data_IF_477208805287
#
_entry.id   IF_477208805287
#
_cell.length_a   1.000
_cell.length_b   1.000
_cell.length_c   1.000
_cell.angle_alpha   90.00
_cell.angle_beta   90.00
_cell.angle_gamma   90.00
#
_symmetry.space_group_name_H-M   'P 1'
#
loop_
_entity.id
_entity.type
_entity.pdbx_description
1 polymer ?
#
# COMPACT_ATOMS: atom_id res chain seq x y z
N UNK A 1 21.36 0.10 17.31
CA UNK A 1 21.77 -0.46 15.50
C UNK A 1 20.37 0.74 15.36
N UNK A 2 20.72 1.47 14.21
CA UNK A 2 19.25 2.66 13.87
C UNK A 2 18.60 1.97 12.81
N UNK A 3 17.40 1.67 12.88
CA UNK A 3 16.46 0.79 12.36
C UNK A 3 16.26 2.06 11.13
N UNK A 4 16.17 1.18 9.98
CA UNK A 4 15.75 2.36 8.49
C UNK A 4 14.27 2.52 8.59
N UNK A 5 13.46 3.78 8.71
CA UNK A 5 12.01 4.02 8.31
C UNK A 5 11.93 2.95 7.07
N UNK A 6 10.24 2.57 7.30
CA UNK A 6 9.70 1.56 6.73
C UNK A 6 9.10 2.63 5.27
N UNK A 7 9.42 2.16 4.59
CA UNK A 7 8.67 2.53 2.93
C UNK A 7 7.42 2.34 2.63
N UNK A 8 6.50 3.48 2.70
CA UNK A 8 5.41 3.35 2.51
C UNK A 8 5.07 4.61 1.73
N UNK A 9 3.47 3.97 0.65
CA UNK A 9 3.11 4.77 0.01
C UNK A 9 1.78 4.65 0.45
N UNK A 10 0.88 6.48 -0.55
CA UNK A 10 -0.16 6.35 0.42
C UNK A 10 -0.83 6.79 -1.52
N UNK A 11 -2.83 6.24 -1.65
CA UNK A 11 -3.32 6.41 -2.30
C UNK A 11 -4.76 6.72 -1.88
N UNK A 12 -4.88 7.98 -1.98
CA UNK A 12 -6.45 8.27 -0.70
C UNK A 12 -6.15 9.71 -0.91
N UNK A 13 -7.33 9.86 0.94
CA UNK A 13 -7.59 11.55 0.97
C UNK A 13 -6.11 11.45 2.33
N UNK A 14 -6.52 12.66 3.14
CA UNK A 14 -6.18 13.39 4.31
C UNK A 14 -6.15 12.25 5.29
N UNK A 15 -6.86 11.27 5.24
CA UNK A 15 -7.54 9.95 6.27
C UNK A 15 -6.29 9.55 6.22
N UNK A 16 -5.45 8.83 5.15
CA UNK A 16 -4.11 8.02 5.01
C UNK A 16 -3.27 8.76 5.19
N UNK A 17 -2.85 10.22 3.68
CA UNK A 17 -1.72 10.86 4.00
C UNK A 17 -1.21 11.42 5.30
N UNK A 18 -2.60 12.37 5.83
CA UNK A 18 -1.69 13.05 7.07
C UNK A 18 -1.61 12.23 8.58
N UNK A 19 -1.58 10.92 8.41
CA UNK A 19 -1.11 10.48 9.27
C UNK A 19 1.02 10.33 9.20
N UNK A 20 1.03 10.96 7.97
CA UNK A 20 2.76 10.69 8.33
C UNK A 20 3.23 12.54 8.29
N UNK A 21 2.23 13.18 8.92
CA UNK A 21 2.59 14.43 8.56
C UNK A 21 2.84 14.43 10.36
N UNK A 22 3.87 15.35 10.73
CA UNK A 22 4.60 15.55 11.83
C UNK A 22 3.47 16.83 12.92
N UNK A 23 3.09 17.47 12.13
CA UNK A 23 1.69 18.12 13.40
C UNK A 23 0.16 17.17 14.11
N UNK A 24 0.56 16.32 13.17
CA UNK A 24 -0.26 15.27 13.78
C UNK A 24 0.25 13.96 14.73
N UNK A 25 1.43 13.65 13.99
CA UNK A 25 2.44 12.47 14.67
C UNK A 25 3.84 12.45 14.35
N UNK A 26 3.94 13.56 15.39
CA UNK A 26 5.06 14.52 15.57
C UNK A 26 6.75 13.18 15.42
N UNK A 27 6.41 12.16 15.44
CA UNK A 27 7.75 10.92 15.10
C UNK A 27 7.82 9.98 14.29
N UNK A 28 6.22 10.28 13.45
CA UNK A 28 6.37 8.73 12.41
C UNK A 28 7.46 8.55 11.95
N UNK A 29 8.33 9.16 11.55
CA UNK A 29 9.64 9.57 10.78
C UNK A 29 10.29 8.71 11.57
N UNK A 30 10.69 8.20 12.57
CA UNK A 30 11.29 7.42 13.39
C UNK A 30 11.25 6.05 12.69
N UNK A 31 10.17 5.45 11.86
CA UNK A 31 9.46 4.35 11.78
C UNK A 31 9.03 3.86 10.17
N UNK A 32 8.47 5.10 9.74
CA UNK A 32 8.31 5.22 8.39
C UNK A 32 8.97 6.33 7.39
N UNK A 33 9.16 5.81 5.81
CA UNK A 33 9.33 6.97 5.49
C UNK A 33 8.20 7.01 4.03
N UNK A 34 7.11 7.97 4.08
CA UNK A 34 6.13 8.31 3.18
C UNK A 34 7.02 8.70 1.80
N UNK A 35 7.38 7.80 1.05
CA UNK A 35 7.97 8.04 -0.59
C UNK A 35 7.13 8.29 -1.86
N UNK A 36 5.50 8.28 -1.80
CA UNK A 36 4.87 8.64 -2.48
C UNK A 36 3.41 8.75 -2.43
N UNK A 37 2.73 9.81 -2.51
CA UNK A 37 1.15 9.84 -2.17
C UNK A 37 0.54 10.27 -3.74
N UNK A 38 -0.53 9.79 -3.97
CA UNK A 38 -1.73 10.30 -4.58
C UNK A 38 -2.75 10.69 -3.92
N UNK A 39 -2.99 11.95 -3.76
CA UNK A 39 -4.37 12.37 -3.07
C UNK A 39 -5.70 13.13 -3.64
N UNK A 40 -6.41 12.81 -3.28
CA UNK A 40 -7.86 12.65 -4.17
C UNK A 40 -8.26 12.32 -5.06
N UNK A 41 -7.56 11.11 -5.38
CA UNK A 41 -8.01 10.51 -7.19
C UNK A 41 -8.42 8.79 -6.87
N UNK A 42 -10.36 9.26 -7.94
CA UNK A 42 -10.71 8.30 -7.85
C UNK A 42 -10.29 6.66 -8.52
N UNK A 43 -10.08 5.94 -8.06
CA UNK A 43 -9.30 4.70 -8.65
C UNK A 43 -10.15 4.28 -9.94
N UNK A 44 -11.15 4.59 -10.32
CA UNK A 44 -11.64 5.15 -12.33
C UNK A 44 -10.81 5.65 -12.77
N UNK A 45 -10.67 6.60 -12.47
CA UNK A 45 -9.18 7.55 -13.37
C UNK A 45 -7.87 7.46 -13.08
N UNK A 46 -7.52 6.95 -12.01
CA UNK A 46 -6.39 6.48 -12.38
C UNK A 46 -6.27 5.14 -13.21
N UNK A 47 -6.65 4.63 -12.96
CA UNK A 47 -6.66 3.13 -14.29
C UNK A 47 -7.19 3.63 -15.43
N UNK A 48 -7.90 4.58 -15.96
CA UNK A 48 -8.26 5.21 -17.31
C UNK A 48 -6.73 5.41 -17.59
N UNK A 49 -7.11 6.02 -19.69
CA UNK A 49 -5.94 5.79 -20.26
C UNK A 49 -5.14 7.45 -20.12
N UNK A 50 -4.18 7.69 -19.96
CA UNK A 50 -3.83 9.68 -19.83
C UNK A 50 -4.82 10.01 -20.68
N UNK A 51 -4.67 11.31 -20.24
CA UNK A 51 -5.44 12.60 -21.09
C UNK A 51 -4.62 13.59 -21.50
N UNK A 52 -3.88 14.19 -22.69
CA UNK A 52 -2.92 14.57 -23.00
C UNK A 52 -3.82 15.72 -22.98
N UNK A 53 -3.26 17.18 -21.97
CA UNK A 53 -3.41 18.50 -21.63
C UNK A 53 -2.52 19.43 -21.87
N UNK A 54 -2.86 20.94 -22.21
CA UNK A 54 -2.38 21.56 -21.81
C UNK A 54 -1.70 22.36 -20.80
N UNK A 55 -0.73 22.33 -19.78
CA UNK A 55 0.00 22.57 -18.47
C UNK A 55 -0.29 23.97 -18.56
N UNK A 56 -0.37 24.70 -19.49
CA UNK A 56 -0.66 26.00 -19.36
C UNK A 56 -2.41 26.21 -18.60
N UNK A 57 -2.96 25.19 -19.21
CA UNK A 57 -4.52 24.99 -18.55
C UNK A 57 -4.87 24.54 -17.49
N UNK A 58 -3.49 24.32 -16.36
CA UNK A 58 -3.80 23.93 -14.80
C UNK A 58 -3.30 25.08 -14.59
N UNK A 59 -4.03 26.11 -14.70
CA UNK A 59 -3.74 27.15 -13.56
C UNK A 59 -4.94 27.80 -12.52
N UNK A 60 -4.58 28.53 -12.04
CA UNK A 60 -5.31 29.24 -10.60
C UNK A 60 -5.52 28.01 -9.66
N UNK A 61 -3.86 27.40 -9.43
CA UNK A 61 -3.69 26.52 -8.17
C UNK A 61 -3.14 27.67 -7.41
N UNK A 62 -3.15 27.59 -6.13
CA UNK A 62 -2.59 28.50 -5.04
C UNK A 62 -1.52 28.02 -4.60
N UNK A 63 -0.89 26.66 -4.66
CA UNK A 63 0.08 25.71 -4.34
C UNK A 63 0.89 25.00 -5.49
N UNK A 64 2.26 24.21 -5.35
CA UNK A 64 2.85 23.91 -6.30
C UNK A 64 2.37 22.18 -6.22
N UNK A 65 1.62 21.71 -4.49
CA UNK A 65 1.32 19.90 -4.72
C UNK A 65 0.39 20.13 -5.00
N UNK A 66 -0.89 21.28 -5.41
CA UNK A 66 -2.09 20.73 -6.28
C UNK A 66 -1.70 20.79 -7.67
N UNK A 67 -0.80 21.74 -8.08
CA UNK A 67 -0.57 21.62 -9.44
C UNK A 67 0.14 20.32 -9.59
N UNK A 68 1.01 19.67 -9.04
CA UNK A 68 1.20 18.30 -9.05
C UNK A 68 0.40 17.09 -9.27
N UNK A 69 -0.35 17.03 -7.95
CA UNK A 69 -2.12 16.42 -8.21
C UNK A 69 -2.84 16.64 -9.35
N UNK A 70 -3.05 17.93 -9.79
CA UNK A 70 -3.88 17.49 -11.45
C UNK A 70 -2.87 17.28 -12.03
N UNK A 71 -1.56 17.26 -12.28
CA UNK A 71 -0.40 16.61 -13.21
C UNK A 71 -0.69 15.43 -13.07
N UNK A 72 -0.58 14.92 -12.21
CA UNK A 72 -0.19 13.31 -12.42
C UNK A 72 -1.69 12.79 -12.08
N UNK A 73 -2.91 13.70 -11.92
CA UNK A 73 -3.95 12.82 -12.65
C UNK A 73 -4.77 13.22 -13.97
N UNK A 74 -3.76 13.49 -14.98
CA UNK A 74 -4.03 13.71 -15.82
C UNK A 74 -2.79 12.66 -17.03
N UNK A 75 -1.71 12.71 -16.20
CA UNK A 75 -0.87 11.52 -16.65
C UNK A 75 -0.74 10.38 -16.24
N UNK A 76 -1.45 10.06 -15.12
CA UNK A 76 -1.40 9.10 -14.37
C UNK A 76 -0.11 8.29 -14.17
N UNK A 77 0.77 9.25 -13.75
CA UNK A 77 2.29 8.68 -13.54
C UNK A 77 2.09 8.41 -12.31
N UNK A 78 1.53 8.23 -11.00
CA UNK A 78 1.35 7.67 -10.02
C UNK A 78 1.67 5.97 -10.27
N UNK A 79 1.01 5.34 -11.25
CA UNK A 79 1.22 3.73 -10.99
C UNK A 79 2.80 3.46 -11.63
N UNK A 80 3.82 4.38 -12.92
CA UNK A 80 4.93 4.41 -12.96
C UNK A 80 5.76 4.92 -11.71
N UNK A 81 5.65 5.83 -11.23
CA UNK A 81 6.40 6.13 -9.71
C UNK A 81 6.47 5.11 -8.81
N UNK A 82 5.15 4.31 -8.83
CA UNK A 82 4.75 3.52 -7.75
C UNK A 82 5.86 2.04 -7.75
N UNK A 83 5.66 1.54 -9.09
CA UNK A 83 6.63 1.00 -9.33
C UNK A 83 8.01 0.73 -9.17
N UNK A 84 8.35 1.90 -9.52
CA UNK A 84 10.02 2.44 -9.32
C UNK A 84 10.06 2.73 -7.80
N UNK A 85 9.49 2.51 -7.14
CA UNK A 85 9.31 3.23 -5.65
C UNK A 85 9.55 1.97 -4.86
N UNK A 86 8.80 0.96 -5.24
CA UNK A 86 8.38 -0.06 -4.48
C UNK A 86 7.87 -0.18 -3.03
N UNK A 87 7.30 0.69 -2.23
CA UNK A 87 7.23 0.35 -1.06
C UNK A 87 6.79 -0.67 -0.72
N UNK A 88 7.17 -0.82 0.99
CA UNK A 88 6.87 -1.70 1.44
C UNK A 88 5.34 -2.50 1.81
N UNK A 89 4.71 -1.18 2.30
CA UNK A 89 3.05 -1.36 2.34
C UNK A 89 2.56 0.36 1.26
N UNK A 90 1.23 -0.07 0.40
CA UNK A 90 0.25 0.96 -0.11
C UNK A 90 -0.82 0.98 0.83
N UNK A 91 -0.61 2.05 1.37
CA UNK A 91 -2.03 2.40 1.62
C UNK A 91 -3.32 3.52 1.30
N UNK A 92 -4.04 2.57 1.44
CA UNK A 92 -5.28 3.23 0.17
C UNK A 92 -6.44 3.61 1.12
N UNK A 93 -7.53 4.42 0.68
CA UNK A 93 -8.92 4.34 0.97
C UNK A 93 -9.74 5.45 -0.29
N UNK A 94 -10.87 5.07 -0.43
CA UNK A 94 -11.96 5.55 -1.48
C UNK A 94 -12.75 6.77 -1.37
N UNK A 95 -11.78 7.74 -0.56
CA UNK A 95 -13.22 9.03 -0.49
C UNK A 95 -13.38 9.59 -1.19
N UNK A 96 -12.01 9.69 -3.08
CA UNK A 96 -12.36 10.87 -3.85
C UNK A 96 -13.45 9.54 -4.62
N UNK A 97 -13.32 8.27 -4.61
CA UNK A 97 -14.61 7.75 -5.46
C UNK A 97 -16.10 7.50 -4.53
N UNK A 98 -16.21 8.29 -3.26
CA UNK A 98 -17.43 7.80 -2.67
C UNK A 98 -17.73 9.38 -2.88
N UNK A 99 -17.31 10.87 -2.52
CA UNK A 99 -17.05 11.82 -2.50
C UNK A 99 -17.22 12.83 -3.78
N UNK A 100 -16.19 12.40 -4.48
CA UNK A 100 -15.92 13.59 -5.90
C UNK A 100 -16.67 12.75 -7.29
N UNK A 101 -16.58 11.23 -7.45
CA UNK A 101 -16.97 10.42 -8.24
C UNK A 101 -16.14 11.08 -9.47
N UNK A 102 -16.19 10.84 -10.75
CA UNK A 102 -15.75 11.21 -12.22
C UNK A 102 -16.43 11.92 -12.93
N UNK A 103 -15.54 12.49 -14.35
CA UNK A 103 -16.32 13.08 -15.51
C UNK A 103 -15.48 12.38 -16.39
N UNK A 104 -15.95 11.78 -17.30
CA UNK A 104 -15.91 11.02 -18.52
C UNK A 104 -15.29 12.43 -19.64
N UNK A 105 -14.44 11.68 -19.63
CA UNK A 105 -13.37 12.72 -20.95
C UNK A 105 -13.79 11.62 -22.61
N UNK A 106 -13.73 11.04 -22.60
CA UNK A 106 -13.33 9.83 -23.76
C UNK A 106 -14.04 8.35 -23.80
N UNK A 107 -14.17 7.43 -24.08
CA UNK A 107 -14.55 6.27 -24.09
C UNK A 107 -13.64 5.20 -22.78
N UNK A 108 -12.49 5.68 -22.88
CA UNK A 108 -11.36 5.14 -21.53
C UNK A 108 -10.69 6.36 -20.60
N UNK A 109 -11.09 7.04 -20.87
CA UNK A 109 -10.45 8.55 -19.96
C UNK A 109 -11.38 9.10 -19.19
N UNK A 110 -10.98 9.53 -17.88
CA UNK A 110 -11.90 9.41 -16.99
C UNK A 110 -10.99 10.53 -16.10
N UNK A 111 -11.46 11.84 -15.33
CA UNK A 111 -10.87 12.69 -14.28
C UNK A 111 -11.66 12.19 -13.19
N UNK A 112 -10.82 12.49 -12.00
CA UNK A 112 -11.63 12.31 -10.71
C UNK A 112 -12.50 13.71 -10.59
N UNK A 113 -13.52 14.08 -10.38
CA UNK A 113 -14.40 15.59 -10.21
C UNK A 113 -14.24 16.34 -9.21
N UNK A 114 -12.64 16.34 -9.05
CA UNK A 114 -12.50 16.92 -7.85
C UNK A 114 -12.35 18.39 -7.84
N UNK A 115 -14.00 18.89 -7.39
CA UNK A 115 -14.25 20.23 -7.64
C UNK A 115 -13.80 21.34 -6.89
N UNK A 116 -12.41 20.38 -5.80
CA UNK A 116 -12.05 21.82 -4.75
C UNK A 116 -10.77 22.01 -5.79
N UNK A 117 -10.21 21.27 -7.19
CA UNK A 117 -9.32 21.79 -7.88
C UNK A 117 -9.32 22.13 -8.95
N UNK A 118 -9.95 20.66 -9.91
CA UNK A 118 -9.91 20.98 -11.21
C UNK A 118 -11.28 22.18 -11.89
N UNK A 119 -12.01 22.54 -10.80
CA UNK A 119 -12.84 23.33 -11.70
C UNK A 119 -12.70 24.79 -11.73
N UNK A 120 -11.49 24.86 -11.16
CA UNK A 120 -10.69 26.49 -10.83
C UNK A 120 -9.86 26.73 -12.35
N UNK A 121 -9.64 25.27 -12.70
CA UNK A 121 -8.82 25.60 -13.91
C UNK A 121 -9.54 26.03 -15.45
N UNK A 122 -8.67 26.74 -16.14
CA UNK A 122 -8.91 26.78 -17.45
C UNK A 122 -9.44 25.56 -18.57
N UNK A 123 -8.55 24.34 -18.42
CA UNK A 123 -9.20 23.33 -18.61
C UNK A 123 -10.94 23.06 -18.52
N UNK A 124 -11.06 23.14 -17.01
CA UNK A 124 -12.08 22.35 -16.68
C UNK A 124 -13.28 23.37 -17.55
N UNK A 125 -13.28 24.64 -17.18
CA UNK A 125 -14.36 25.44 -17.98
C UNK A 125 -14.48 25.48 -19.18
N UNK A 126 -13.26 24.96 -20.35
CA UNK A 126 -13.52 24.56 -21.50
C UNK A 126 -13.93 23.79 -21.85
N UNK A 127 -14.21 22.59 -21.26
CA UNK A 127 -14.91 21.56 -21.48
C UNK A 127 -16.60 21.56 -22.14
N UNK A 128 -16.40 21.27 -23.49
CA UNK A 128 -17.91 20.85 -24.40
C UNK A 128 -18.93 20.34 -23.65
N UNK A 129 -18.13 18.93 -22.78
CA UNK A 129 -19.67 18.49 -22.03
C UNK A 129 -18.74 17.88 -20.75
N UNK A 130 -19.32 18.27 -19.80
CA UNK A 130 -18.85 17.43 -18.28
C UNK A 130 -19.97 16.24 -17.99
N UNK A 131 -20.07 15.20 -18.47
CA UNK A 131 -20.39 13.82 -18.17
C UNK A 131 -20.04 13.08 -16.86
N UNK A 132 -20.67 13.92 -15.94
CA UNK A 132 -20.16 13.74 -14.61
C UNK A 132 -20.84 12.16 -14.36
N UNK A 133 -20.38 11.63 -13.66
CA UNK A 133 -20.51 10.31 -12.65
C UNK A 133 -20.07 10.15 -11.13
N UNK A 134 -21.63 9.86 -10.42
CA UNK A 134 -20.88 9.68 -9.18
C UNK A 134 -21.82 8.18 -8.27
N UNK A 135 -21.05 7.65 -7.69
CA UNK A 135 -21.70 6.59 -6.91
C UNK A 135 -23.14 7.28 -6.21
N UNK A 136 -23.02 7.97 -5.75
CA UNK A 136 -24.53 8.47 -5.12
C UNK A 136 -25.48 8.95 -6.23
N UNK A 137 -25.65 9.03 -7.69
CA UNK A 137 -26.35 9.32 -8.04
C UNK A 137 -26.44 8.27 -9.42
N UNK A 138 -25.81 7.71 -9.67
CA UNK A 138 -25.61 6.83 -10.63
C UNK A 138 -24.82 5.25 -10.44
N UNK A 139 -25.21 4.81 -9.45
CA UNK A 139 -25.26 3.63 -8.62
C UNK A 139 -24.31 3.09 -9.56
N UNK A 140 -25.21 2.26 -10.06
CA UNK A 140 -24.97 0.84 -10.68
C UNK A 140 -23.89 0.69 -12.31
N UNK A 141 -23.81 2.33 -12.73
CA UNK A 141 -23.33 2.21 -13.82
C UNK A 141 -21.63 2.59 -13.23
N UNK A 142 -21.98 3.44 -11.97
CA UNK A 142 -20.42 3.86 -11.78
C UNK A 142 -19.91 2.77 -10.38
N UNK A 143 -20.78 1.76 -10.22
CA UNK A 143 -20.11 0.63 -9.33
C UNK A 143 -19.59 -0.04 -10.49
N UNK A 144 -19.97 -0.22 -10.98
CA UNK A 144 -19.55 -1.26 -12.71
C UNK A 144 -18.23 -0.92 -12.74
N UNK A 145 -18.38 0.23 -13.41
CA UNK A 145 -16.86 0.74 -13.57
C UNK A 145 -16.01 0.88 -12.73
N UNK A 146 -16.40 1.24 -11.42
CA UNK A 146 -15.25 1.35 -10.46
C UNK A 146 -14.99 -0.72 -9.80
N UNK A 147 -16.02 -1.13 -10.07
CA UNK A 147 -15.30 -3.11 -10.00
C UNK A 147 -14.32 -3.03 -10.89
N UNK A 148 -14.57 -2.43 -12.34
CA UNK A 148 -13.96 -2.96 -13.27
C UNK A 148 -12.34 -2.07 -13.04
N UNK A 149 -12.33 -0.95 -12.23
CA UNK A 149 -11.00 -0.58 -12.33
C UNK A 149 -10.15 -0.90 -11.01
N UNK A 150 -11.09 -0.89 -10.31
CA UNK A 150 -10.12 -1.63 -9.08
C UNK A 150 -9.81 -3.06 -9.29
N UNK A 151 -10.33 -3.82 -10.06
CA UNK A 151 -9.80 -5.09 -10.44
C UNK A 151 -8.18 -4.59 -11.51
N UNK A 152 -8.52 -3.90 -12.32
CA UNK A 152 -7.54 -3.99 -12.95
C UNK A 152 -6.13 -3.18 -12.11
N UNK A 153 -6.25 -2.40 -11.36
CA UNK A 153 -5.25 -1.99 -9.78
C UNK A 153 -4.89 -2.98 -9.34
N UNK A 154 -5.20 -3.64 -8.89
CA UNK A 154 -5.26 -4.67 -7.94
C UNK A 154 -4.25 -6.13 -9.13
N UNK A 155 -4.43 -6.02 -10.13
CA UNK A 155 -4.41 -6.86 -10.72
C UNK A 155 -2.54 -6.29 -11.08
N UNK A 156 -2.79 -5.19 -11.88
CA UNK A 156 -0.95 -3.85 -11.77
C UNK A 156 -0.26 -4.39 -10.47
N UNK A 157 -0.83 -4.05 -9.29
CA UNK A 157 -0.19 -4.56 -8.36
C UNK A 157 0.74 -6.08 -7.65
N UNK A 158 -0.57 -6.91 -7.69
CA UNK A 158 0.05 -8.08 -8.15
C UNK A 158 1.82 -8.45 -9.01
N UNK A 159 1.33 -7.82 -10.38
CA UNK A 159 2.06 -8.42 -11.20
C UNK A 159 3.41 -7.42 -10.87
N UNK A 160 3.26 -6.10 -11.19
CA UNK A 160 4.39 -5.06 -10.23
C UNK A 160 4.71 -4.87 -9.52
N UNK A 161 4.27 -5.11 -8.27
CA UNK A 161 4.59 -5.14 -7.32
C UNK A 161 4.18 -5.97 -5.80
N UNK A 162 4.72 -7.51 -6.71
CA UNK A 162 4.00 -8.25 -5.57
C UNK A 162 4.37 -8.53 -4.34
N UNK A 163 5.58 -7.94 -3.51
CA UNK A 163 5.76 -8.17 -2.70
C UNK A 163 5.41 -6.38 -1.59
N UNK A 164 4.32 -5.75 -2.12
CA UNK A 164 3.77 -4.66 -1.63
C UNK A 164 2.36 -4.91 -0.86
N UNK A 165 2.54 -5.05 0.38
CA UNK A 165 1.08 -5.45 1.04
C UNK A 165 0.59 -4.37 0.75
N UNK A 166 -1.00 -4.43 0.59
CA UNK A 166 -2.06 -3.36 0.32
C UNK A 166 -2.52 -3.11 1.79
N UNK A 167 -2.91 -2.12 2.14
CA UNK A 167 -3.62 -1.74 3.63
C UNK A 167 -4.94 -0.74 2.98
N UNK A 168 -5.94 -1.34 3.58
CA UNK A 168 -7.21 -0.80 3.39
C UNK A 168 -7.65 0.00 4.50
N UNK A 169 -7.73 1.60 4.31
CA UNK A 169 -8.00 2.16 5.46
C UNK A 169 -10.17 2.54 5.71
N UNK A 170 -10.22 1.93 6.83
CA UNK A 170 -11.45 2.16 6.34
C UNK A 170 -12.19 3.33 7.71
N UNK A 171 -12.56 4.05 7.50
CA UNK A 171 -12.74 5.58 7.78
C UNK A 171 -14.11 5.97 7.29
N UNK A 172 -14.84 6.96 7.87
CA UNK A 172 -16.58 7.42 7.29
C UNK A 172 -16.87 8.83 7.63
N UNK A 173 -17.20 9.59 6.66
CA UNK A 173 -17.86 10.78 6.91
C UNK A 173 -18.45 10.91 8.62
N UNK A 174 -18.25 12.03 9.07
CA UNK A 174 -18.54 12.41 10.20
C UNK A 174 -19.56 13.79 10.21
N UNK A 175 -20.36 13.91 10.78
CA UNK A 175 -21.28 15.39 11.16
C UNK A 175 -20.95 15.87 11.95
N UNK A 176 -20.05 15.65 12.90
CA UNK A 176 -20.13 16.25 14.20
C UNK A 176 -18.48 16.98 13.84
N UNK A 177 -18.77 18.17 14.88
CA UNK A 177 -17.18 19.35 14.96
C UNK A 177 -17.31 19.60 16.22
N UNK A 178 -15.82 20.15 16.87
CA UNK A 178 -15.73 20.93 17.76
C UNK A 178 -15.75 22.29 17.45
N UNK A 179 -16.66 23.38 17.75
CA UNK A 179 -16.34 24.69 17.31
C UNK A 179 -15.52 25.09 18.39
N UNK A 180 -14.37 26.26 17.29
CA UNK A 180 -13.00 27.04 18.32
C UNK A 180 -13.74 28.10 19.65
N UNK A 181 -14.79 28.65 19.57
CA UNK A 181 -15.00 29.92 20.33
C UNK A 181 -15.52 29.30 21.72
N UNK A 182 -16.41 28.67 21.50
CA UNK A 182 -17.89 27.87 22.36
C UNK A 182 -16.82 26.66 22.87
N UNK A 183 -16.52 25.83 22.50
CA UNK A 183 -15.94 24.60 22.51
C UNK A 183 -17.16 23.60 22.38
N UNK A 184 -18.47 23.97 21.77
CA UNK A 184 -19.35 23.00 21.77
C UNK A 184 -19.79 22.09 20.38
N UNK A 185 -19.70 21.20 21.02
CA UNK A 185 -20.26 19.71 19.47
C UNK A 185 -21.48 20.32 19.17
N UNK A 186 -20.88 20.86 17.47
CA UNK A 186 -21.99 21.55 16.31
C UNK A 186 -21.88 20.44 15.18
N UNK A 187 -23.25 20.31 14.47
CA UNK A 187 -22.94 20.09 12.98
C UNK A 187 -22.33 20.41 11.87
N UNK A 188 -21.63 19.85 10.91
CA UNK A 188 -20.88 20.31 10.00
C UNK A 188 -21.89 20.59 8.86
N UNK A 189 -23.37 19.85 8.76
CA UNK A 189 -24.29 19.93 7.69
C UNK A 189 -25.23 21.24 7.83
N UNK A 190 -25.01 21.40 9.08
CA UNK A 190 -25.96 23.11 9.48
C UNK A 190 -24.96 24.14 9.64
N UNK A 191 -23.99 24.04 9.69
CA UNK A 191 -23.03 25.52 9.77
C UNK A 191 -22.85 26.32 8.97
N UNK A 192 -23.35 25.90 7.47
CA UNK A 192 -23.26 26.92 6.23
C UNK A 192 -22.04 27.03 5.66
N UNK A 193 -20.78 26.60 6.19
CA UNK A 193 -19.74 26.52 5.72
C UNK A 193 -19.39 25.42 4.99
N UNK A 194 -20.09 24.33 4.81
CA UNK A 194 -19.68 22.78 3.67
C UNK A 194 -21.47 22.99 3.24
N UNK A 195 -21.27 22.17 1.86
CA UNK A 195 -22.43 21.66 1.62
C UNK A 195 -22.92 20.79 2.55
N UNK A 196 -24.40 20.31 2.87
CA UNK A 196 -24.15 19.38 3.50
C UNK A 196 -24.55 17.63 2.63
N UNK A 197 -24.06 17.01 3.21
CA UNK A 197 -24.26 15.48 2.52
C UNK A 197 -25.08 14.64 3.61
N UNK A 198 -25.50 13.61 2.67
CA UNK A 198 -26.36 12.70 3.43
C UNK A 198 -25.22 11.75 3.74
N UNK A 199 -24.32 11.90 4.91
CA UNK A 199 -23.71 11.01 5.63
C UNK A 199 -23.87 9.41 5.90
N UNK A 200 -25.11 9.24 6.36
CA UNK A 200 -25.27 7.89 6.28
C UNK A 200 -25.40 6.95 4.97
N UNK A 201 -25.86 7.94 4.19
CA UNK A 201 -25.99 7.14 2.41
C UNK A 201 -24.33 6.90 2.44
N UNK A 202 -23.90 8.18 1.94
CA UNK A 202 -22.64 8.30 1.72
C UNK A 202 -21.93 6.81 2.34
N UNK A 203 -21.56 6.94 3.86
CA UNK A 203 -20.86 6.21 4.57
C UNK A 203 -21.40 4.31 4.23
N UNK A 204 -22.19 4.01 3.89
CA UNK A 204 -22.74 2.61 2.88
C UNK A 204 -22.45 2.75 1.86
N UNK A 205 -22.45 3.46 1.05
CA UNK A 205 -21.76 3.38 -0.24
C UNK A 205 -20.09 2.61 -0.32
N UNK A 206 -19.48 3.87 0.79
CA UNK A 206 -18.08 3.67 1.43
C UNK A 206 -17.95 2.17 1.48
N UNK A 207 -18.65 1.60 2.33
CA UNK A 207 -18.88 0.16 3.13
C UNK A 207 -18.51 -0.91 2.08
N UNK A 208 -19.61 -0.63 1.04
CA UNK A 208 -19.37 -1.47 -0.53
C UNK A 208 -18.44 -1.44 -1.06
N UNK A 209 -17.49 -0.58 -1.42
CA UNK A 209 -16.72 -0.60 -1.95
C UNK A 209 -15.26 -0.92 -1.25
N UNK A 210 -15.36 -0.83 0.40
CA UNK A 210 -14.37 -1.68 1.34
C UNK A 210 -14.76 -2.97 1.38
N UNK A 211 -16.08 -3.37 1.26
CA UNK A 211 -16.44 -5.03 1.51
C UNK A 211 -16.10 -5.72 0.09
N UNK A 212 -16.15 -4.96 -0.62
CA UNK A 212 -15.85 -5.53 -2.48
C UNK A 212 -14.10 -5.59 -2.39
N UNK A 213 -13.57 -5.27 -1.57
CA UNK A 213 -12.11 -5.07 -1.83
C UNK A 213 -11.74 -6.27 -0.90
N UNK A 214 -11.74 -6.36 0.55
CA UNK A 214 -11.87 -7.12 1.46
C UNK A 214 -12.17 -8.70 1.00
N UNK A 215 -13.52 -9.08 0.46
CA UNK A 215 -13.88 -10.09 0.08
C UNK A 215 -12.86 -10.69 -1.07
N UNK A 216 -12.62 -10.22 -2.08
CA UNK A 216 -11.33 -10.23 -3.50
C UNK A 216 -10.34 -10.32 -3.06
N UNK A 217 -9.89 -9.53 -2.34
CA UNK A 217 -8.12 -9.15 -2.17
C UNK A 217 -8.07 -9.44 -0.93
N UNK A 218 -6.29 -10.13 -1.09
CA UNK A 218 -5.21 -10.04 0.01
C UNK A 218 -4.90 -8.74 0.49
N UNK A 219 -5.77 -8.07 1.73
CA UNK A 219 -5.61 -6.85 2.33
C UNK A 219 -5.78 -6.71 3.60
N UNK A 220 -4.30 -6.07 4.35
CA UNK A 220 -4.97 -6.06 5.70
C UNK A 220 -5.46 -4.45 5.65
N UNK A 221 -6.67 -4.34 6.89
CA UNK A 221 -7.37 -3.42 7.18
C UNK A 221 -6.60 -2.79 8.64
N UNK A 222 -7.05 -1.22 8.20
CA UNK A 222 -6.91 -0.55 9.73
C UNK A 222 -8.60 0.22 9.90
N UNK A 223 -9.35 -0.67 10.60
CA UNK A 223 -10.49 -0.47 10.88
C UNK A 223 -10.70 0.62 11.93
N UNK A 224 -10.60 2.06 12.02
CA UNK A 224 -11.50 3.22 12.53
C UNK A 224 -12.51 3.68 12.47
N UNK A 225 -13.59 2.26 12.33
CA UNK A 225 -14.76 2.84 12.00
C UNK A 225 -15.69 2.90 13.52
N UNK A 226 -15.03 1.48 14.18
CA UNK A 226 -15.76 1.35 15.82
C UNK A 226 -16.10 2.59 16.71
N UNK A 227 -14.84 3.44 16.38
CA UNK A 227 -14.76 4.78 17.33
C UNK A 227 -14.98 6.06 16.90
N UNK A 228 -15.98 6.64 17.70
CA UNK A 228 -16.58 7.89 17.74
C UNK A 228 -15.83 9.41 17.27
N UNK A 229 -15.47 9.63 16.47
CA UNK A 229 -14.43 10.58 15.99
C UNK A 229 -15.30 11.49 15.32
N UNK A 230 -14.76 12.47 15.87
CA UNK A 230 -15.69 13.82 15.18
C UNK A 230 -14.15 15.06 14.48
N UNK A 231 -14.68 16.20 13.92
CA UNK A 231 -14.02 17.04 13.41
C UNK A 231 -13.62 18.13 14.50
N UNK A 232 -12.77 19.26 14.15
CA UNK A 232 -12.70 20.30 14.96
C UNK A 232 -12.06 21.56 13.80
N UNK A 233 -12.88 22.69 14.27
CA UNK A 233 -12.58 23.71 13.59
C UNK A 233 -11.46 24.63 13.65
N UNK A 234 -9.91 24.05 14.16
CA UNK A 234 -9.03 24.20 14.60
C UNK A 234 -7.90 23.55 13.71
N UNK A 235 -8.51 22.40 13.19
CA UNK A 235 -7.80 21.00 12.37
C UNK A 235 -6.50 22.11 11.58
N UNK A 236 -5.58 21.83 11.09
CA UNK A 236 -5.03 22.67 10.46
C UNK A 236 -5.35 22.82 8.73
N UNK A 237 -6.20 22.07 8.55
CA UNK A 237 -7.04 22.29 7.18
C UNK A 237 -8.75 22.33 7.50
N UNK A 238 -8.99 23.26 8.31
CA UNK A 238 -10.25 23.64 8.88
C UNK A 238 -10.76 22.32 9.33
N UNK A 239 -12.71 22.63 9.93
CA UNK A 239 -13.14 21.57 10.06
C UNK A 239 -13.66 21.18 8.42
N UNK A 240 -14.23 19.63 8.30
CA UNK A 240 -14.45 18.98 7.57
C UNK A 240 -14.85 17.59 7.42
N UNK A 241 -16.04 17.31 6.46
CA UNK A 241 -16.16 15.50 7.06
C UNK A 241 -15.41 14.28 7.50
N UNK A 242 -14.17 14.65 7.30
CA UNK A 242 -13.46 13.76 7.32
C UNK A 242 -11.73 14.38 7.40
N UNK A 243 -12.07 15.45 8.65
CA UNK A 243 -10.72 16.39 9.27
C UNK A 243 -11.33 15.89 11.04
N UNK A 244 -10.51 14.73 11.07
CA UNK A 244 -11.15 13.87 12.76
C UNK A 244 -10.03 15.07 13.55
N UNK A 245 -10.41 14.75 14.72
CA UNK A 245 -9.49 15.15 15.97
C UNK A 245 -7.82 14.23 15.81
N UNK A 246 -6.99 14.47 16.96
CA UNK A 246 -5.71 13.69 16.62
C UNK A 246 -5.70 12.59 17.22
N UNK A 247 -6.90 11.99 18.17
CA UNK A 247 -7.13 10.79 18.35
C UNK A 247 -7.14 9.22 17.41
N UNK A 248 -7.81 10.02 16.10
CA UNK A 248 -7.88 9.53 14.92
C UNK A 248 -6.52 8.89 14.75
N UNK A 249 -5.50 9.95 13.97
CA UNK A 249 -3.87 9.94 13.62
C UNK A 249 -3.60 9.09 14.74
N UNK A 250 -3.31 9.12 16.34
CA UNK A 250 -2.66 8.16 16.72
C UNK A 250 -2.92 6.83 16.50
N UNK A 251 -4.24 6.81 16.71
CA UNK A 251 -5.06 5.31 16.39
C UNK A 251 -4.59 4.31 15.40
N UNK A 252 -4.80 5.33 13.93
CA UNK A 252 -4.39 5.02 12.90
C UNK A 252 -2.84 4.80 12.87
N UNK A 253 -1.97 5.13 13.37
CA UNK A 253 0.05 4.99 13.68
C UNK A 253 -0.39 4.01 14.42
N UNK A 254 -0.98 3.79 15.42
CA UNK A 254 -1.01 2.49 16.66
C UNK A 254 -1.45 1.10 15.55
N UNK A 255 -2.41 1.00 14.87
CA UNK A 255 -2.81 0.13 13.83
C UNK A 255 -1.91 -0.60 13.23
N UNK A 256 -1.32 0.91 12.15
CA UNK A 256 -0.33 0.27 11.34
C UNK A 256 0.71 -0.51 12.25
N UNK A 257 1.47 0.33 13.28
CA UNK A 257 2.45 0.07 14.17
C UNK A 257 1.89 -1.89 14.11
N UNK A 258 0.99 -2.32 14.97
CA UNK A 258 0.60 -3.67 14.88
C UNK A 258 0.50 -4.43 13.41
N UNK A 259 0.12 -4.10 12.69
CA UNK A 259 0.19 -5.01 11.15
C UNK A 259 1.68 -5.18 10.50
N UNK A 260 3.10 -3.91 10.78
CA UNK A 260 4.02 -4.03 10.64
C UNK A 260 4.81 -4.54 11.32
N UNK A 261 4.71 -4.84 12.41
CA UNK A 261 5.28 -5.83 13.55
C UNK A 261 4.64 -6.98 13.34
N UNK A 262 3.48 -7.38 12.82
CA UNK A 262 3.09 -8.64 12.62
C UNK A 262 3.97 -9.57 11.77
N UNK A 263 4.06 -8.21 10.94
CA UNK A 263 4.53 -9.23 9.67
C UNK A 263 6.03 -9.24 9.83
N UNK A 264 6.61 -8.05 10.33
CA UNK A 264 8.22 -8.76 10.98
C UNK A 264 8.37 -9.62 11.81
N UNK A 265 7.55 -10.26 12.56
CA UNK A 265 7.64 -11.56 13.51
C UNK A 265 7.40 -12.59 12.70
N UNK A 266 6.73 -12.98 11.48
CA UNK A 266 6.18 -13.65 10.89
C UNK A 266 7.48 -14.23 10.11
N UNK A 267 8.04 -12.83 9.46
CA UNK A 267 9.21 -12.95 8.79
C UNK A 267 10.41 -13.83 9.83
N UNK A 268 10.90 -13.09 11.00
CA UNK A 268 11.66 -13.65 11.88
C UNK A 268 11.20 -14.69 12.04
N UNK A 269 10.15 -15.80 12.41
CA UNK A 269 9.84 -17.03 12.35
C UNK A 269 10.66 -17.88 11.28
N UNK A 270 9.98 -17.20 10.29
CA UNK A 270 10.02 -18.09 8.83
C UNK A 270 11.79 -18.25 8.52
N UNK A 271 12.65 -17.12 8.65
CA UNK A 271 14.12 -17.18 8.34
C UNK A 271 14.55 -18.08 10.09
N UNK A 272 14.19 -17.90 11.02
CA UNK A 272 14.59 -18.97 11.67
C UNK A 272 14.43 -20.15 11.60
N UNK A 273 13.02 -20.67 11.25
CA UNK A 273 12.97 -22.04 10.85
C UNK A 273 14.22 -22.47 9.84
N UNK A 274 14.16 -21.55 8.88
CA UNK A 274 15.18 -21.82 7.66
C UNK A 274 16.67 -22.01 7.86
N UNK A 275 16.78 -21.10 8.85
CA UNK A 275 18.16 -21.19 9.49
C UNK A 275 18.32 -22.89 9.92
N UNK A 276 17.03 -23.13 11.11
CA UNK A 276 17.78 -24.69 11.90
C UNK A 276 17.49 -25.54 10.71
N UNK A 277 16.73 -25.51 9.51
CA UNK A 277 16.89 -26.43 8.79
C UNK A 277 18.24 -26.39 7.77
N UNK A 278 18.95 -25.41 7.67
CA UNK A 278 19.93 -25.14 7.07
C UNK A 278 20.94 -25.98 7.66
N UNK A 279 21.14 -25.56 9.01
CA UNK A 279 22.15 -26.19 10.11
C UNK A 279 21.69 -27.61 10.33
N UNK A 280 20.55 -27.79 10.02
CA UNK A 280 20.81 -29.84 10.19
C UNK A 280 21.11 -30.21 8.66
N UNK A 281 20.97 -29.53 7.50
CA UNK A 281 21.42 -30.10 6.27
C UNK A 281 22.89 -30.04 6.35
N UNK A 282 23.77 -28.96 6.42
CA UNK A 282 25.27 -29.16 7.13
C UNK A 282 25.54 -30.12 7.73
N UNK A 283 24.78 -30.43 8.97
CA UNK A 283 25.47 -31.59 9.78
C UNK A 283 25.28 -32.52 9.09
N UNK A 284 24.32 -32.94 8.59
CA UNK A 284 24.13 -34.47 7.73
C UNK A 284 25.33 -34.34 6.59
N UNK A 285 25.27 -33.59 6.01
CA UNK A 285 26.85 -33.34 4.90
C UNK A 285 28.24 -33.56 5.66
N UNK A 286 28.19 -32.79 6.51
CA UNK A 286 29.23 -33.10 7.14
C UNK A 286 29.87 -34.13 7.76
N UNK A 287 28.76 -35.07 8.43
CA UNK A 287 28.45 -36.63 8.57
C UNK A 287 29.06 -37.69 7.54
N UNK A 288 28.67 -37.12 6.35
CA UNK A 288 28.56 -37.92 5.20
C UNK A 288 30.09 -37.97 4.45
N UNK A 289 30.57 -36.75 4.76
CA UNK A 289 31.79 -35.84 4.24
C UNK A 289 32.84 -36.93 5.43
N UNK A 290 32.79 -37.14 6.16
CA UNK A 290 33.42 -37.78 7.51
C UNK A 290 33.78 -39.24 7.32
N UNK A 291 32.32 -39.93 6.65
CA UNK A 291 31.99 -41.68 6.03
C UNK A 291 32.92 -41.72 5.04
N UNK A 292 32.89 -40.97 4.29
CA UNK A 292 33.57 -41.16 3.04
C UNK A 292 35.01 -40.71 2.96
N UNK A 293 35.41 -40.04 3.51
CA UNK A 293 36.70 -40.01 4.41
C UNK A 293 37.18 -41.53 4.91
N UNK A 294 36.68 -42.13 5.35
CA UNK A 294 36.79 -43.41 6.67
C UNK A 294 36.88 -44.55 5.53
N UNK A 295 35.52 -44.77 5.25
CA UNK A 295 35.85 -44.99 3.82
C UNK A 295 36.96 -45.08 2.43
N UNK A 296 37.15 -44.04 2.40
CA UNK A 296 38.27 -43.96 0.99
C UNK A 296 39.63 -44.28 2.17
N UNK A 297 40.02 -43.82 3.39
CA UNK A 297 41.35 -44.68 4.30
C UNK A 297 41.30 -45.87 4.10
N UNK A 298 40.07 -46.64 4.25
CA UNK A 298 39.71 -48.44 4.75
C UNK A 298 40.51 -48.79 3.13
N UNK A 299 39.66 -48.23 2.13
CA UNK A 299 40.14 -48.65 0.34
C UNK A 299 41.40 -48.54 0.21
N UNK A 300 42.59 -47.47 0.67
CA UNK A 300 43.54 -47.07 0.36
C UNK A 300 44.59 -48.22 1.24
N UNK A 301 44.18 -48.57 2.72
CA UNK A 301 44.83 -49.49 3.50
C UNK A 301 44.76 -51.24 2.81
N UNK A 302 43.19 -51.28 1.99
CA UNK A 302 43.51 -52.61 1.32
C UNK A 302 43.91 -52.82 0.02
N UNK A 303 44.52 -51.87 -0.44
CA UNK A 303 44.99 -51.77 -1.78
C UNK A 303 46.30 -52.10 -1.36
N UNK A 304 47.05 -51.44 -0.16
CA UNK A 304 48.25 -51.19 0.00
C UNK A 304 49.04 -52.68 0.45
N UNK A 305 47.59 -53.18 1.73
CA UNK A 305 47.76 -54.36 1.78
C UNK A 305 47.97 -55.62 0.83
N UNK A 306 46.73 -55.23 -0.11
CA UNK A 306 46.60 -56.68 -1.53
C UNK A 306 48.27 -56.52 -2.24
N UNK A 307 48.77 -55.39 -2.55
CA UNK A 307 50.17 -54.78 -3.30
C UNK A 307 51.15 -55.57 -2.60
N UNK A 308 51.19 -55.33 -1.10
CA UNK A 308 51.73 -56.11 -0.31
C UNK A 308 51.75 -57.89 -0.37
N UNK A 309 50.90 -58.29 -0.36
CA UNK A 309 51.00 -59.62 -0.23
C UNK A 309 51.37 -60.27 -1.66
N UNK A 310 50.90 -59.51 -2.52
CA UNK A 310 51.07 -60.14 -3.96
C UNK A 310 52.55 -59.71 -4.44
N UNK A 311 53.25 -58.45 -3.50
CA UNK A 311 55.28 -58.71 -3.33
C UNK A 311 55.82 -59.70 -2.94
N UNK A 312 54.83 -60.20 -2.02
CA UNK A 312 55.75 -61.20 -0.97
C UNK A 312 55.34 -62.10 -1.74
N UNK A 313 54.25 -62.47 -2.26
CA UNK A 313 53.99 -63.84 -2.91
C UNK A 313 54.77 -64.06 -4.52
N UNK A 314 55.19 -63.22 -5.00
CA UNK A 314 55.92 -63.00 -6.29
C UNK A 314 57.55 -63.58 -6.05
N UNK A 315 57.96 -62.91 -3.99
CA UNK A 315 59.24 -63.39 -3.89
C UNK A 315 59.31 -64.86 -3.73
N UNK A 316 58.52 -65.01 -2.71
CA UNK A 316 58.09 -66.66 -2.10
C UNK A 316 58.35 -67.86 -3.56
N UNK A 317 57.08 -67.42 -4.50
CA UNK A 317 57.51 -67.90 -5.66
C UNK A 317 58.86 -67.86 -6.61
N UNK A 318 59.64 -67.19 -6.25
CA UNK A 318 60.89 -66.56 -6.90
C UNK A 318 61.95 -68.01 -5.94
N UNK A 319 61.69 -67.66 -4.75
CA UNK A 319 62.45 -68.43 -4.13
C UNK A 319 62.72 -70.07 -4.15
N UNK A 320 61.31 -70.21 -4.29
CA UNK A 320 60.81 -71.57 -4.42
C UNK A 320 61.38 -72.42 -5.80
N UNK A 321 62.41 -71.63 -6.22
CA UNK A 321 62.84 -72.16 -7.77
C UNK A 321 64.28 -72.16 -8.05
N UNK A 322 64.77 -72.36 -7.10
CA UNK A 322 66.08 -72.02 -6.96
C UNK A 322 65.95 -73.45 -5.44
#
# INVERSE_FOLDING_TARGET
>A
MKINPINVATLGSCLTRDNFNSLFNPNYKEFYNCILHQHQTSIISLMSSPIPFNEAKIDNQTNSSDVWHLKTEFTKEFLTLIKQMAPSYLIIDFFADVYFGVIKINTNQFLTNNWWKLTKTSYYKELDSKQELKIALNRDEYFELWKLSIDKFFNFLKKELPTCQVILTQARFVDWYIEKETQAIKQLSKNGKHYPINIDYLNSLWDQLDRYVIQKYDVKCINLTDEKYISHEEHPWGDFYVHYTENYYHNFLKNLHEIVLHEQIIKIQELSQLNDILQTDNTLLKNTLCTAQDENTSLESTVSTLQNQSFTSFISNKLKKY
#
